data_IF_319876227927
#
_entry.id   IF_319876227927
#
_cell.length_a   1.000
_cell.length_b   1.000
_cell.length_c   1.000
_cell.angle_alpha   90.00
_cell.angle_beta   90.00
_cell.angle_gamma   90.00
#
_symmetry.space_group_name_H-M   'P 1'
#
loop_
_entity.id
_entity.type
_entity.pdbx_description
1 polymer ?
#
# COMPACT_ATOMS: atom_id res chain seq x y z
N UNK A 1 -16.26 8.86 13.80
CA UNK A 1 -16.76 10.43 13.88
C UNK A 1 -15.99 11.49 14.56
N UNK A 2 -15.06 11.65 13.81
CA UNK A 2 -14.34 13.05 14.16
C UNK A 2 -14.92 14.28 14.01
N UNK A 3 -15.46 15.13 14.94
CA UNK A 3 -16.47 16.60 14.45
C UNK A 3 -15.66 17.49 14.06
N UNK A 4 -16.54 18.77 13.71
CA UNK A 4 -15.85 19.73 12.80
C UNK A 4 -14.62 20.25 14.46
N UNK A 5 -14.75 20.49 15.52
CA UNK A 5 -13.57 20.49 16.63
C UNK A 5 -12.65 19.56 16.47
N UNK A 6 -12.23 18.50 15.88
CA UNK A 6 -11.12 18.32 16.25
C UNK A 6 -10.61 18.36 14.96
N UNK A 7 -11.01 18.72 13.88
CA UNK A 7 -10.38 19.46 12.43
C UNK A 7 -9.85 20.71 12.92
N UNK A 8 -10.26 21.23 13.87
CA UNK A 8 -10.27 22.53 13.99
C UNK A 8 -8.80 22.91 14.53
N UNK A 9 -8.86 21.84 15.64
CA UNK A 9 -7.20 21.50 16.83
C UNK A 9 -6.45 20.96 16.22
N UNK A 10 -6.62 20.19 15.13
CA UNK A 10 -5.47 19.65 14.37
C UNK A 10 -5.31 20.65 13.63
N UNK A 11 -5.56 21.74 12.58
CA UNK A 11 -5.30 22.61 12.15
C UNK A 11 -4.78 24.10 13.02
N UNK A 12 -5.27 24.01 13.86
CA UNK A 12 -4.48 25.26 15.00
C UNK A 12 -3.05 24.57 14.80
N UNK A 13 -2.86 23.24 15.53
CA UNK A 13 -1.49 22.91 16.27
C UNK A 13 -0.64 22.84 15.12
N UNK A 14 -1.07 22.55 13.48
CA UNK A 14 -0.28 22.55 12.79
C UNK A 14 0.08 23.45 12.39
N UNK A 15 -0.97 24.64 11.96
CA UNK A 15 -0.03 26.35 12.23
C UNK A 15 0.69 26.59 13.07
N UNK A 16 0.15 26.40 13.82
CA UNK A 16 1.63 26.97 15.72
C UNK A 16 3.02 26.39 15.25
N UNK A 17 3.00 25.04 14.79
CA UNK A 17 4.23 24.13 14.53
C UNK A 17 5.06 25.17 13.38
N UNK A 18 4.05 25.54 12.12
CA UNK A 18 4.66 25.79 10.94
C UNK A 18 5.11 27.53 11.38
N UNK A 19 4.62 28.35 12.19
CA UNK A 19 4.36 29.56 12.39
C UNK A 19 5.84 29.56 13.08
N UNK A 20 6.04 28.45 14.39
CA UNK A 20 6.96 28.49 14.80
C UNK A 20 8.68 28.35 14.83
N UNK A 21 8.36 27.34 13.00
CA UNK A 21 9.40 26.95 12.96
C UNK A 21 10.07 28.24 11.78
N UNK A 22 8.69 28.96 11.05
CA UNK A 22 9.34 30.11 10.31
C UNK A 22 9.94 31.18 11.21
N UNK A 23 9.61 31.74 12.59
CA UNK A 23 9.93 32.51 13.28
C UNK A 23 11.60 32.21 13.90
N UNK A 24 11.36 31.08 13.92
CA UNK A 24 12.81 30.35 14.60
C UNK A 24 13.58 30.54 13.44
N UNK A 25 14.01 30.28 12.10
CA UNK A 25 14.14 30.42 11.17
C UNK A 25 14.74 31.57 11.06
N UNK A 26 13.94 32.70 11.38
CA UNK A 26 13.97 34.33 10.82
C UNK A 26 14.72 35.00 12.12
N UNK A 27 14.82 33.96 13.14
CA UNK A 27 16.06 34.46 14.65
C UNK A 27 17.23 34.47 14.32
N UNK A 28 17.14 33.46 13.23
CA UNK A 28 19.01 32.97 13.04
C UNK A 28 18.74 31.74 13.88
N UNK A 29 18.17 31.14 14.33
CA UNK A 29 18.27 29.95 15.42
C UNK A 29 18.73 28.44 14.76
N UNK A 30 18.30 28.73 13.50
CA UNK A 30 18.27 27.76 12.43
C UNK A 30 19.03 27.90 11.25
N UNK A 31 20.00 27.26 11.15
CA UNK A 31 20.46 27.21 9.70
C UNK A 31 19.36 26.84 8.22
N UNK A 32 19.25 28.40 7.54
CA UNK A 32 18.53 28.21 6.45
C UNK A 32 19.20 27.24 5.25
N UNK A 33 20.22 27.12 5.18
CA UNK A 33 21.10 26.20 4.09
C UNK A 33 20.85 24.95 4.25
N UNK A 34 20.53 24.31 5.90
CA UNK A 34 19.99 23.01 6.17
C UNK A 34 18.55 22.77 6.22
N UNK A 35 18.26 23.59 6.53
CA UNK A 35 16.70 23.44 7.10
C UNK A 35 16.15 24.81 6.32
N UNK A 36 15.72 24.82 5.31
CA UNK A 36 14.72 25.75 4.50
C UNK A 36 13.71 26.53 5.03
N UNK A 37 13.54 27.56 5.29
CA UNK A 37 12.00 28.16 5.69
C UNK A 37 11.24 27.42 5.20
N UNK A 38 9.78 27.41 6.18
CA UNK A 38 8.28 27.19 5.38
C UNK A 38 7.91 27.68 4.03
N UNK A 39 7.94 29.22 4.19
CA UNK A 39 7.77 30.07 3.15
C UNK A 39 8.33 29.51 1.59
N UNK A 40 10.21 29.58 1.80
CA UNK A 40 10.74 28.76 0.88
C UNK A 40 10.59 27.25 0.23
N UNK A 41 10.25 26.69 1.21
CA UNK A 41 9.21 25.50 0.55
C UNK A 41 8.35 25.46 -0.76
N UNK A 42 7.11 26.61 0.01
CA UNK A 42 6.60 27.18 -0.86
C UNK A 42 6.60 27.73 -2.11
N UNK A 43 8.03 28.72 -1.79
CA UNK A 43 8.04 29.07 -3.44
C UNK A 43 8.69 28.21 -4.17
N UNK A 44 9.66 27.03 -3.70
CA UNK A 44 10.13 25.99 -4.49
C UNK A 44 8.81 25.16 -4.91
N UNK A 45 7.92 25.53 -4.76
CA UNK A 45 6.65 24.33 -4.65
C UNK A 45 6.03 25.21 -6.70
N UNK A 46 5.80 26.37 -6.05
CA UNK A 46 6.01 27.45 -7.43
C UNK A 46 6.84 27.29 -8.08
N UNK A 47 7.71 27.73 -8.14
CA UNK A 47 8.80 27.31 -9.31
C UNK A 47 8.56 25.77 -10.00
N UNK A 48 9.23 24.76 -9.49
CA UNK A 48 8.89 23.64 -9.93
C UNK A 48 7.69 23.04 -10.82
N UNK A 49 6.60 23.08 -10.00
CA UNK A 49 5.42 23.30 -11.25
C UNK A 49 4.82 24.72 -12.00
N UNK A 50 4.99 25.85 -11.85
CA UNK A 50 4.54 26.36 -12.34
C UNK A 50 5.40 27.53 -13.18
N UNK A 51 6.34 27.94 -12.62
CA UNK A 51 7.44 28.63 -13.31
C UNK A 51 8.41 27.50 -14.20
N UNK A 52 9.29 26.47 -13.96
CA UNK A 52 9.85 25.59 -14.56
C UNK A 52 9.33 24.86 -15.35
N UNK A 53 7.94 24.34 -14.52
CA UNK A 53 7.08 23.26 -15.18
C UNK A 53 7.94 21.59 -15.71
N UNK A 54 9.35 21.75 -14.81
CA UNK A 54 10.11 20.77 -14.73
C UNK A 54 10.08 19.17 -13.95
N UNK A 55 9.03 19.76 -12.91
CA UNK A 55 8.91 18.58 -11.94
C UNK A 55 7.89 17.46 -12.99
N UNK A 56 7.20 17.79 -13.58
CA UNK A 56 5.76 17.21 -14.25
C UNK A 56 6.47 15.80 -15.39
N UNK A 57 7.75 16.22 -16.11
CA UNK A 57 8.69 15.04 -16.39
C UNK A 57 9.46 14.40 -15.64
N UNK A 58 10.07 14.79 -14.58
CA UNK A 58 10.76 13.65 -13.66
C UNK A 58 9.66 13.06 -12.80
N UNK A 59 8.04 13.34 -12.73
CA UNK A 59 7.27 13.03 -11.81
C UNK A 59 6.56 11.60 -12.94
N UNK A 60 6.21 11.59 -13.85
CA UNK A 60 6.34 10.74 -15.07
C UNK A 60 7.00 9.82 -15.15
N UNK A 61 8.72 9.67 -15.26
CA UNK A 61 9.70 9.45 -15.36
C UNK A 61 9.49 7.87 -14.09
N UNK A 62 9.58 8.77 -12.88
CA UNK A 62 9.66 8.25 -11.39
C UNK A 62 8.30 7.06 -11.47
N UNK A 63 7.55 7.76 -11.73
CA UNK A 63 5.68 6.77 -11.92
C UNK A 63 6.13 5.53 -12.93
N UNK A 64 6.75 6.19 -14.16
CA UNK A 64 6.76 4.57 -14.92
C UNK A 64 7.77 3.59 -14.19
N UNK A 65 8.93 4.12 -13.55
CA UNK A 65 9.75 3.52 -13.18
C UNK A 65 9.43 2.45 -11.59
N UNK A 66 9.03 2.92 -10.85
CA UNK A 66 8.27 2.51 -9.71
C UNK A 66 7.18 1.06 -10.36
N UNK A 67 6.34 1.79 -10.97
CA UNK A 67 5.12 1.36 -11.82
C UNK A 67 5.75 -0.11 -12.52
N UNK A 68 6.49 0.33 -13.19
CA UNK A 68 6.62 -0.74 -13.94
C UNK A 68 7.55 -2.01 -13.20
N UNK A 69 8.22 -1.42 -12.17
CA UNK A 69 9.58 -2.41 -10.95
C UNK A 69 8.23 -3.24 -10.35
N UNK A 70 6.82 -2.38 -10.17
CA UNK A 70 5.93 -3.25 -9.54
C UNK A 70 5.33 -4.40 -10.51
N UNK A 71 4.94 -4.29 -11.21
CA UNK A 71 4.19 -5.18 -12.27
C UNK A 71 5.25 -6.12 -12.96
N UNK A 72 6.70 -6.38 -12.73
CA UNK A 72 7.50 -7.18 -13.23
C UNK A 72 7.87 -8.07 -11.69
N UNK A 73 8.16 -7.31 -10.95
CA UNK A 73 8.69 -7.74 -9.26
C UNK A 73 7.52 -8.13 -8.36
N UNK A 74 6.26 -7.50 -8.44
CA UNK A 74 5.05 -8.35 -7.94
C UNK A 74 4.27 -9.55 -8.84
N UNK A 75 4.37 -9.41 -9.89
CA UNK A 75 3.79 -10.21 -10.92
C UNK A 75 4.63 -11.85 -10.28
N UNK A 76 5.84 -11.50 -10.84
CA UNK A 76 6.97 -12.34 -10.29
C UNK A 76 6.93 -13.42 -8.60
N UNK A 77 6.73 -12.35 -7.76
CA UNK A 77 6.19 -12.80 -6.21
C UNK A 77 4.82 -12.82 -6.41
N UNK A 78 3.87 -12.63 -6.98
CA UNK A 78 2.63 -13.37 -7.13
C UNK A 78 2.63 -15.16 -7.57
N UNK A 79 3.74 -15.11 -8.58
CA UNK A 79 3.84 -16.47 -9.62
C UNK A 79 4.59 -17.26 -8.48
N UNK A 80 5.48 -16.64 -8.26
CA UNK A 80 6.41 -18.03 -7.22
C UNK A 80 5.69 -18.13 -5.90
N UNK A 81 4.98 -17.09 -5.31
CA UNK A 81 4.18 -17.54 -4.22
C UNK A 81 2.43 -18.61 -4.47
N UNK A 82 2.03 -18.36 -5.75
CA UNK A 82 0.69 -19.67 -5.80
C UNK A 82 1.78 -20.43 -6.59
N UNK A 83 2.74 -20.82 -7.10
CA UNK A 83 3.85 -21.48 -7.36
C UNK A 83 3.96 -22.49 -6.13
N UNK A 84 4.52 -21.69 -5.00
CA UNK A 84 4.95 -22.51 -3.64
C UNK A 84 3.74 -22.90 -2.72
N UNK A 85 2.56 -22.10 -2.60
CA UNK A 85 1.51 -22.50 -2.52
C UNK A 85 0.54 -24.18 -2.72
N UNK A 86 0.97 -24.55 -4.18
CA UNK A 86 0.48 -25.49 -4.61
C UNK A 86 1.72 -26.44 -4.56
N UNK A 87 3.34 -26.77 -4.13
CA UNK A 87 3.68 -27.26 -3.57
C UNK A 87 4.45 -27.06 -2.81
N UNK A 88 4.58 -28.25 -1.47
CA UNK A 88 5.47 -27.80 -0.43
C UNK A 88 6.90 -27.91 -0.48
N UNK A 89 7.01 -29.18 -1.78
CA UNK A 89 8.86 -29.28 -2.06
C UNK A 89 9.35 -27.80 -2.74
N UNK A 90 8.31 -27.18 -3.83
CA UNK A 90 9.00 -25.79 -4.53
C UNK A 90 8.76 -25.08 -3.59
N UNK A 91 8.48 -24.96 -2.38
CA UNK A 91 8.41 -23.73 -1.42
C UNK A 91 9.43 -24.03 -0.46
N UNK A 92 9.61 -24.83 -0.06
CA UNK A 92 11.48 -25.63 0.02
C UNK A 92 12.36 -24.67 -0.32
N UNK A 93 12.21 -25.00 -1.25
CA UNK A 93 13.53 -24.35 -1.97
C UNK A 93 13.56 -23.00 -2.24
N UNK A 94 12.47 -22.21 -2.49
CA UNK A 94 12.17 -20.62 -3.06
C UNK A 94 12.00 -20.46 -1.56
N UNK A 95 11.69 -20.36 -0.74
CA UNK A 95 11.41 -19.63 0.84
C UNK A 95 12.66 -19.25 1.13
N UNK A 96 13.71 -19.95 1.43
CA UNK A 96 15.53 -19.19 1.61
C UNK A 96 15.86 -17.93 0.97
N UNK A 97 15.53 -18.54 -0.52
CA UNK A 97 16.47 -17.63 -1.54
C UNK A 97 15.41 -16.15 -1.58
N UNK A 98 14.23 -16.38 -1.19
CA UNK A 98 13.15 -15.30 -1.33
C UNK A 98 13.75 -14.17 0.25
N UNK A 99 13.90 -14.56 1.37
CA UNK A 99 14.38 -14.14 3.00
C UNK A 99 15.85 -13.48 2.47
N UNK A 100 16.63 -14.36 1.56
CA UNK A 100 18.27 -13.84 1.55
C UNK A 100 17.58 -12.65 0.45
N UNK A 101 16.96 -12.31 -0.38
CA UNK A 101 16.63 -11.37 -1.46
C UNK A 101 15.99 -9.87 -0.25
N UNK A 102 15.26 -10.44 0.70
CA UNK A 102 14.77 -9.36 2.03
C UNK A 102 15.69 -8.66 2.61
N UNK A 103 16.83 -9.68 3.26
CA UNK A 103 17.83 -9.20 3.86
C UNK A 103 19.16 -8.31 3.07
N UNK A 104 19.24 -8.83 1.93
CA UNK A 104 20.08 -7.95 1.04
C UNK A 104 19.69 -6.14 0.86
N UNK A 105 20.46 -5.50 1.51
CA UNK A 105 20.11 -3.97 1.40
C UNK A 105 19.93 -3.67 -0.22
N UNK A 106 18.80 -3.02 -1.29
CA UNK A 106 18.72 -2.09 -1.54
C UNK A 106 19.66 -1.78 -2.95
N UNK A 107 20.39 -0.19 -1.60
CA UNK A 107 21.40 0.25 -1.91
C UNK A 107 22.60 -0.21 -2.34
N UNK A 108 22.67 -1.52 -1.95
CA UNK A 108 23.69 -2.25 -1.88
C UNK A 108 23.73 -3.18 -3.06
N UNK A 109 22.90 -3.56 -4.11
CA UNK A 109 22.61 -4.25 -4.73
C UNK A 109 22.55 -3.10 -6.19
N UNK A 110 22.39 -1.73 -5.92
CA UNK A 110 21.89 -0.87 -6.81
C UNK A 110 23.40 -0.74 -8.42
N UNK A 111 25.10 -0.58 -7.82
CA UNK A 111 25.95 -0.86 -8.36
C UNK A 111 26.03 -1.75 -9.70
N UNK A 112 25.50 -3.31 -8.74
CA UNK A 112 25.51 -4.56 -9.72
C UNK A 112 24.46 -4.44 -10.59
N UNK A 113 23.08 -4.00 -10.24
CA UNK A 113 22.41 -3.83 -10.90
C UNK A 113 22.86 -2.95 -12.28
N UNK A 114 22.82 -1.70 -11.89
CA UNK A 114 23.69 -0.82 -12.89
C UNK A 114 24.69 -1.44 -14.03
N UNK A 115 25.59 -2.20 -13.17
CA UNK A 115 26.69 -3.33 -14.21
C UNK A 115 25.76 -4.34 -15.13
N UNK A 116 25.11 -4.89 -14.64
CA UNK A 116 23.95 -5.64 -15.54
C UNK A 116 23.21 -4.79 -16.65
N UNK A 117 22.15 -4.36 -15.94
CA UNK A 117 21.21 -3.38 -17.04
C UNK A 117 21.73 -2.23 -17.87
N UNK A 118 22.48 -1.90 -17.48
CA UNK A 118 23.49 -0.30 -18.04
C UNK A 118 22.74 0.44 -17.66
N UNK A 119 22.98 2.13 -17.48
CA UNK A 119 22.14 3.20 -16.98
C UNK A 119 20.85 3.22 -17.64
N UNK A 120 19.87 4.02 -16.75
CA UNK A 120 18.33 4.49 -17.37
C UNK A 120 17.54 3.70 -17.01
N UNK A 121 16.61 3.60 -17.50
CA UNK A 121 15.15 2.90 -17.03
C UNK A 121 15.53 1.52 -16.63
N UNK A 122 15.91 0.69 -17.31
CA UNK A 122 16.27 -0.68 -17.50
C UNK A 122 16.98 -1.17 -15.88
N UNK A 123 17.82 -0.72 -15.10
CA UNK A 123 18.05 -0.77 -14.09
C UNK A 123 17.20 -0.42 -12.52
N UNK A 124 16.58 1.12 -12.78
CA UNK A 124 15.65 1.54 -11.74
C UNK A 124 14.60 0.64 -11.42
N UNK A 125 13.69 0.24 -12.77
CA UNK A 125 12.77 -0.64 -12.88
C UNK A 125 13.49 -2.06 -12.09
N UNK A 126 14.58 -2.71 -12.47
CA UNK A 126 14.85 -4.15 -12.09
C UNK A 126 15.07 -3.55 -10.69
N UNK A 127 15.70 -2.82 -10.07
CA UNK A 127 16.37 -2.50 -8.69
C UNK A 127 14.66 -2.14 -7.94
N UNK A 128 13.36 -1.55 -8.49
CA UNK A 128 12.34 -1.78 -7.92
C UNK A 128 11.63 -3.16 -8.05
N UNK A 129 11.84 -3.58 -9.08
CA UNK A 129 11.29 -5.06 -8.52
C UNK A 129 11.84 -5.68 -7.93
N UNK A 130 13.20 -6.08 -7.62
CA UNK A 130 13.98 -6.72 -6.93
C UNK A 130 13.47 -6.22 -5.20
N UNK A 131 13.00 -5.20 -5.06
CA UNK A 131 12.46 -5.14 -3.79
C UNK A 131 11.40 -5.10 -3.00
N UNK A 132 10.74 -4.93 -4.57
CA UNK A 132 9.33 -5.19 -4.19
C UNK A 132 8.72 -6.59 -4.51
N UNK A 133 9.33 -7.39 -5.12
CA UNK A 133 9.22 -8.84 -5.16
C UNK A 133 8.69 -9.44 -3.56
N UNK A 134 9.77 -9.36 -2.89
CA UNK A 134 9.57 -9.87 -1.57
C UNK A 134 8.09 -9.29 -0.77
N UNK A 135 7.79 -8.27 -0.50
CA UNK A 135 6.38 -8.49 0.16
C UNK A 135 5.08 -8.89 -0.76
N UNK A 136 4.95 -8.69 -1.75
CA UNK A 136 3.65 -9.48 -2.65
C UNK A 136 4.38 -10.81 -2.38
N UNK A 137 5.59 -11.70 -2.26
CA UNK A 137 5.99 -13.22 -2.58
C UNK A 137 5.26 -13.70 -1.11
N UNK A 138 5.76 -13.49 0.01
CA UNK A 138 5.65 -13.53 1.37
C UNK A 138 4.14 -13.61 1.99
N UNK A 139 3.61 -12.14 1.42
CA UNK A 139 2.08 -11.83 1.85
C UNK A 139 1.28 -13.02 0.95
N UNK A 140 1.72 -13.24 -0.10
CA UNK A 140 0.29 -13.96 -0.99
C UNK A 140 0.83 -15.64 -0.54
N UNK A 141 2.02 -16.27 -0.34
CA UNK A 141 2.54 -17.47 0.34
C UNK A 141 1.58 -17.39 1.53
N UNK A 142 1.72 -16.68 2.51
CA UNK A 142 0.99 -16.94 4.02
C UNK A 142 -0.67 -16.92 3.70
N UNK A 143 -1.13 -15.68 3.12
CA UNK A 143 -2.52 -15.87 2.57
C UNK A 143 -3.10 -17.03 1.92
N UNK A 144 -2.40 -17.71 1.29
CA UNK A 144 -2.62 -19.15 0.36
C UNK A 144 -2.67 -20.15 1.47
N UNK A 145 -1.62 -20.43 2.43
CA UNK A 145 -1.11 -21.72 3.13
C UNK A 145 -1.84 -21.27 4.29
N UNK A 146 -2.86 -20.17 5.09
CA UNK A 146 -3.04 -19.97 6.12
C UNK A 146 -4.62 -19.97 6.26
N UNK A 147 -5.49 -20.78 5.55
CA UNK A 147 -6.60 -21.38 5.34
C UNK A 147 -7.49 -21.90 6.61
N UNK A 148 -8.49 -21.32 6.85
CA UNK A 148 -9.05 -21.63 8.28
C UNK A 148 -9.53 -23.17 8.44
N UNK A 149 -9.32 -24.00 9.54
CA UNK A 149 -9.31 -25.61 9.20
C UNK A 149 -10.52 -25.92 9.18
N UNK A 150 -11.57 -25.14 9.76
CA UNK A 150 -12.96 -25.45 9.97
C UNK A 150 -13.95 -25.34 8.45
N UNK A 151 -13.69 -24.20 7.87
CA UNK A 151 -13.75 -24.01 6.39
C UNK A 151 -12.83 -25.00 5.18
N UNK A 152 -11.79 -25.60 5.61
CA UNK A 152 -10.83 -26.63 5.08
C UNK A 152 -12.05 -27.81 5.08
N UNK A 153 -12.24 -28.09 6.28
CA UNK A 153 -13.08 -29.61 6.67
C UNK A 153 -14.28 -29.39 6.07
N UNK A 154 -14.91 -28.17 6.14
CA UNK A 154 -16.40 -27.89 5.61
C UNK A 154 -16.53 -28.39 3.85
N UNK A 155 -15.46 -27.37 2.96
CA UNK A 155 -15.12 -28.01 1.77
C UNK A 155 -14.76 -29.79 2.08
N UNK A 156 -14.02 -30.10 2.11
CA UNK A 156 -14.36 -31.50 2.59
C UNK A 156 -14.89 -32.21 2.63
N UNK A 157 -15.88 -32.09 3.09
CA UNK A 157 -17.37 -32.88 3.42
C UNK A 157 -18.27 -32.96 2.51
N UNK A 158 -18.25 -31.76 1.87
CA UNK A 158 -18.90 -31.47 0.02
C UNK A 158 -18.40 -32.12 -0.68
N UNK A 159 -17.02 -33.31 -0.46
CA UNK A 159 -16.50 -33.66 -1.60
C UNK A 159 -15.39 -32.70 -2.65
N UNK A 160 -15.30 -31.55 -2.26
CA UNK A 160 -14.53 -30.60 -2.74
C UNK A 160 -12.97 -31.26 -3.00
N UNK A 161 -12.40 -31.33 -4.48
CA UNK A 161 -11.69 -31.84 -4.82
C UNK A 161 -10.33 -30.77 -4.73
N UNK A 162 -8.95 -30.80 -4.41
CA UNK A 162 -7.65 -29.88 -4.43
C UNK A 162 -8.01 -28.66 -4.72
N UNK A 163 -7.96 -28.60 -6.34
CA UNK A 163 -8.20 -27.57 -6.90
C UNK A 163 -9.88 -27.26 -6.73
N UNK A 164 -10.68 -27.41 -6.13
CA UNK A 164 -11.89 -26.56 -5.87
C UNK A 164 -11.50 -25.94 -4.73
N UNK A 165 -10.57 -26.35 -3.74
CA UNK A 165 -10.88 -26.06 -2.43
C UNK A 165 -9.54 -25.06 -2.53
N UNK A 166 -8.37 -24.84 -3.36
CA UNK A 166 -7.54 -23.81 -4.25
C UNK A 166 -8.29 -22.90 -4.29
N UNK A 167 -8.66 -23.01 -5.59
CA UNK A 167 -10.00 -21.80 -6.73
C UNK A 167 -11.29 -21.36 -5.79
N UNK A 168 -11.98 -22.11 -5.33
CA UNK A 168 -13.32 -21.72 -4.79
C UNK A 168 -12.82 -21.02 -3.20
N UNK A 169 -12.27 -21.38 -2.33
CA UNK A 169 -11.87 -21.12 -0.85
C UNK A 169 -10.69 -20.54 -0.89
N UNK A 170 -9.39 -21.14 -1.28
CA UNK A 170 -7.96 -20.36 -0.83
C UNK A 170 -7.50 -19.10 -1.81
N UNK A 171 -7.97 -18.88 -2.70
CA UNK A 171 -7.67 -18.05 -3.74
C UNK A 171 -8.77 -16.84 -3.21
N UNK A 172 -9.85 -16.84 -2.90
CA UNK A 172 -11.16 -15.57 -2.71
C UNK A 172 -10.37 -15.37 -1.33
N UNK A 173 -10.30 -16.43 -0.11
CA UNK A 173 -9.89 -15.68 1.01
C UNK A 173 -8.51 -15.28 1.10
N UNK A 174 -7.54 -15.26 0.40
CA UNK A 174 -6.10 -15.10 0.29
C UNK A 174 -6.32 -13.40 -0.12
N UNK A 175 -7.45 -12.75 -1.13
CA UNK A 175 -7.34 -12.03 -1.42
C UNK A 175 -6.59 -10.16 -0.98
N UNK A 176 -7.41 -10.69 0.15
CA UNK A 176 -7.08 -9.00 0.75
C UNK A 176 -5.83 -8.89 1.57
N UNK A 177 -5.16 -10.10 1.98
CA UNK A 177 -3.54 -10.09 2.33
C UNK A 177 -2.77 -10.21 1.10
N UNK A 178 -3.33 -10.51 -0.34
CA UNK A 178 -2.26 -10.49 -1.26
C UNK A 178 -2.26 -8.91 -1.36
N UNK A 179 -3.71 -7.89 -1.73
CA UNK A 179 -3.53 -6.68 -1.90
C UNK A 179 -2.96 -5.87 -0.85
N UNK A 180 -3.01 -6.73 0.55
CA UNK A 180 -1.94 -6.13 1.65
C UNK A 180 -0.86 -5.95 1.24
N UNK A 181 -0.34 -7.35 0.69
CA UNK A 181 1.48 -7.38 -0.31
C UNK A 181 1.10 -6.19 -1.14
N UNK A 182 0.59 -6.55 -1.98
CA UNK A 182 0.58 -5.31 -3.06
C UNK A 182 0.40 -3.77 -2.55
N UNK A 183 0.29 -3.25 -1.67
CA UNK A 183 -0.05 -2.10 -1.34
C UNK A 183 1.33 -1.53 -0.27
N UNK A 184 1.85 -2.55 -0.06
CA UNK A 184 3.53 -2.58 0.70
C UNK A 184 4.45 -2.57 -0.50
N UNK A 185 4.56 -3.45 -1.89
CA UNK A 185 5.46 -3.42 -2.64
C UNK A 185 4.63 -2.73 -3.59
N UNK A 186 4.05 -1.84 -4.22
CA UNK A 186 3.88 -0.53 -4.52
C UNK A 186 5.01 0.65 -3.89
N UNK A 187 4.55 0.57 -2.68
CA UNK A 187 5.20 1.74 -1.92
C UNK A 187 7.45 1.60 -2.09
N UNK A 188 7.31 0.32 -1.79
CA UNK A 188 8.71 -0.64 -1.81
C UNK A 188 9.31 -0.46 -3.27
N UNK A 189 8.39 -0.54 -4.62
CA UNK A 189 9.22 -0.27 -5.72
C UNK A 189 9.55 0.86 -6.36
N UNK A 190 8.82 2.02 -5.25
CA UNK A 190 9.10 3.97 -5.49
C UNK A 190 10.74 3.77 -4.76
N UNK A 191 10.20 3.07 -3.66
CA UNK A 191 11.94 3.86 -3.06
C UNK A 191 12.89 2.72 -3.75
N UNK A 192 12.98 1.33 -4.53
CA UNK A 192 13.88 0.80 -5.23
C UNK A 192 13.97 1.52 -6.04
N UNK A 193 13.29 2.45 -7.12
CA UNK A 193 12.99 3.33 -8.57
C UNK A 193 14.39 4.39 -7.93
N UNK A 194 14.18 5.28 -6.36
CA UNK A 194 14.63 6.70 -6.41
C UNK A 194 16.09 6.34 -5.45
N UNK A 195 16.03 4.81 -4.93
CA UNK A 195 17.32 4.46 -4.50
C UNK A 195 18.35 4.93 -6.11
N UNK A 196 18.09 3.79 -7.23
CA UNK A 196 18.44 3.75 -8.24
C UNK A 196 18.93 4.89 -8.75
N UNK A 197 17.90 6.17 -8.60
CA UNK A 197 18.03 7.62 -9.57
C UNK A 197 19.17 8.04 -8.42
N UNK A 198 19.43 7.96 -7.84
CA UNK A 198 20.47 8.96 -6.87
C UNK A 198 21.38 7.69 -7.18
N UNK A 199 22.26 7.34 -7.65
CA UNK A 199 23.25 6.13 -8.25
C UNK A 199 23.91 6.67 -9.46
N UNK A 200 23.99 7.91 -9.89
CA UNK A 200 23.90 8.61 -11.53
C UNK A 200 22.45 8.50 -12.26
N UNK A 201 21.21 8.68 -11.90
CA UNK A 201 20.53 8.60 -13.07
C UNK A 201 20.33 10.09 -13.87
N UNK A 202 19.67 10.15 -15.14
CA UNK A 202 20.08 11.45 -15.90
C UNK A 202 18.36 12.03 -15.78
N UNK A 203 17.43 11.56 -15.27
CA UNK A 203 16.38 11.38 -14.85
C UNK A 203 15.15 11.25 -14.05
N UNK A 204 14.27 11.68 -13.60
CA UNK A 204 13.00 11.45 -12.02
C UNK A 204 13.51 12.32 -10.93
N UNK A 205 12.51 12.22 -9.81
CA UNK A 205 12.11 13.06 -9.01
C UNK A 205 13.47 13.13 -7.86
N UNK A 206 14.55 12.17 -7.63
CA UNK A 206 15.22 11.52 -6.75
C UNK A 206 16.52 12.30 -7.59
N UNK A 207 16.53 12.11 -8.96
CA UNK A 207 17.70 12.98 -9.73
C UNK A 207 17.63 14.45 -9.20
N UNK A 208 16.55 14.84 -9.86
CA UNK A 208 15.81 16.41 -9.35
C UNK A 208 16.55 17.02 -8.40
N UNK A 209 15.72 16.51 -7.08
CA UNK A 209 16.02 16.64 -5.66
C UNK A 209 17.28 16.80 -5.55
N UNK A 210 18.15 15.48 -5.59
CA UNK A 210 19.57 15.38 -5.72
C UNK A 210 20.62 16.45 -5.95
N UNK A 211 20.02 17.06 -7.36
CA UNK A 211 20.31 18.26 -8.15
C UNK A 211 20.27 19.56 -7.39
N UNK A 212 19.32 19.83 -6.96
CA UNK A 212 18.87 21.02 -6.23
C UNK A 212 19.38 20.97 -4.70
N UNK A 213 19.66 19.82 -3.94
CA UNK A 213 19.82 19.33 -2.97
C UNK A 213 21.90 19.90 -3.01
N UNK A 214 22.50 19.49 -3.96
CA UNK A 214 23.95 19.67 -3.86
C UNK A 214 24.31 21.68 -4.82
N UNK A 215 23.05 22.21 -5.17
CA UNK A 215 22.95 23.38 -5.39
C UNK A 215 22.69 24.53 -4.23
N UNK A 216 22.17 23.72 -2.84
CA UNK A 216 21.96 24.31 -1.95
C UNK A 216 20.65 24.99 -2.06
N UNK A 217 19.77 24.90 -2.65
CA UNK A 217 18.36 25.25 -3.25
C UNK A 217 17.27 24.40 -2.64
N UNK A 218 17.63 24.19 -0.47
CA UNK A 218 16.94 23.12 -0.22
C UNK A 218 15.18 23.54 -0.27
N UNK A 219 15.34 24.74 -0.25
CA UNK A 219 13.53 25.10 -0.58
C UNK A 219 12.77 23.99 -2.07
N UNK A 220 13.47 23.88 -3.09
CA UNK A 220 12.80 23.57 -4.07
C UNK A 220 13.38 22.29 -3.84
N UNK A 221 14.49 21.37 -2.92
CA UNK A 221 14.86 20.04 -2.99
C UNK A 221 13.73 19.46 -2.12
N UNK A 222 13.10 20.45 -0.91
CA UNK A 222 11.87 19.80 0.37
C UNK A 222 10.84 19.74 -1.02
N UNK A 223 10.62 20.70 -1.52
CA UNK A 223 9.10 20.67 -2.88
C UNK A 223 9.32 19.29 -3.74
N UNK A 224 10.57 19.11 -4.12
CA UNK A 224 10.83 17.55 -4.71
C UNK A 224 10.40 16.40 -3.78
N UNK A 225 10.84 16.17 -2.52
CA UNK A 225 10.57 15.70 -1.68
C UNK A 225 9.14 15.48 -1.34
N UNK A 226 8.49 16.38 -1.44
CA UNK A 226 7.24 16.30 -0.93
C UNK A 226 6.70 15.59 -2.51
N UNK A 227 6.97 15.90 -3.83
CA UNK A 227 6.54 15.60 -4.84
C UNK A 227 6.63 13.86 -5.00
N UNK A 228 7.32 13.66 -4.48
CA UNK A 228 7.69 11.83 -4.45
C UNK A 228 6.44 11.30 -3.57
N UNK A 229 6.58 12.37 -2.19
CA UNK A 229 5.56 11.90 -1.31
C UNK A 229 4.39 11.55 -2.05
N UNK A 230 3.54 12.56 -2.48
CA UNK A 230 2.45 12.78 -3.95
C UNK A 230 2.50 11.53 -3.92
N UNK A 231 3.39 11.04 -5.27
CA UNK A 231 3.84 9.99 -5.90
C UNK A 231 3.91 9.06 -5.38
N UNK A 232 4.35 8.51 -3.83
CA UNK A 232 4.18 7.33 -3.14
C UNK A 232 2.57 6.98 -2.75
N UNK A 233 2.09 8.47 -2.46
CA UNK A 233 0.35 8.61 -2.11
C UNK A 233 -0.48 7.95 -3.43
N UNK A 234 -0.08 8.67 -4.29
CA UNK A 234 -0.53 8.25 -5.76
C UNK A 234 -0.99 6.46 -6.22
N UNK A 235 0.53 6.32 -5.99
CA UNK A 235 0.68 4.70 -6.11
C UNK A 235 -0.09 3.68 -5.24
N UNK A 236 0.10 4.46 -4.04
CA UNK A 236 -0.58 3.53 -2.84
C UNK A 236 -2.38 3.59 -3.31
N UNK A 237 -2.68 4.95 -3.28
CA UNK A 237 -4.72 4.82 -4.07
C UNK A 237 -4.74 4.12 -4.73
N UNK A 238 -3.91 3.78 -6.01
CA UNK A 238 -3.89 2.96 -7.36
C UNK A 238 -4.56 1.89 -6.79
N UNK A 239 -3.87 1.04 -5.74
CA UNK A 239 -3.63 -0.75 -5.39
C UNK A 239 -4.64 -0.42 -4.82
N UNK A 240 -5.12 0.38 -3.49
CA UNK A 240 -6.44 0.77 -2.93
C UNK A 240 -7.32 1.03 -3.83
N UNK A 241 -7.86 1.57 -4.82
CA UNK A 241 -8.68 1.38 -5.87
C UNK A 241 -9.24 -0.04 -6.11
N UNK A 242 -7.86 -0.80 -6.78
CA UNK A 242 -8.01 -1.88 -7.48
C UNK A 242 -8.67 -3.27 -6.39
N UNK A 243 -8.17 -3.17 -5.08
CA UNK A 243 -8.67 -3.70 -4.21
C UNK A 243 -10.18 -3.42 -3.56
N UNK A 244 -10.88 -2.33 -3.44
CA UNK A 244 -11.70 -1.62 -3.12
C UNK A 244 -12.73 -2.46 -4.12
N UNK A 245 -12.48 -2.14 -5.52
CA UNK A 245 -13.25 -3.23 -6.77
C UNK A 245 -13.13 -4.73 -6.71
N UNK A 246 -11.95 -5.01 -6.76
CA UNK A 246 -11.72 -6.46 -6.61
C UNK A 246 -12.45 -7.66 -5.28
N UNK A 247 -11.61 -6.91 -3.83
CA UNK A 247 -12.00 -7.65 -2.85
C UNK A 247 -13.66 -7.00 -1.98
N UNK A 248 -14.66 -6.53 -3.16
CA UNK A 248 -15.92 -5.94 -2.70
C UNK A 248 -16.28 -6.75 -1.24
N UNK A 249 -16.43 -7.65 -1.25
CA UNK A 249 -16.84 -8.73 0.30
C UNK A 249 -16.38 -8.03 1.08
N UNK A 250 -14.72 -7.96 1.76
CA UNK A 250 -14.97 -8.10 3.02
C UNK A 250 -15.25 -6.30 3.47
N UNK A 251 -15.62 -5.37 2.86
CA UNK A 251 -15.89 -4.17 3.03
C UNK A 251 -16.96 -3.72 3.79
N UNK A 252 -17.35 -4.16 4.81
CA UNK A 252 -18.85 -3.99 6.15
C UNK A 252 -19.31 -2.37 5.82
N UNK A 253 -18.69 -1.52 4.79
CA UNK A 253 -20.20 -0.36 5.03
C UNK A 253 -21.36 -0.89 3.85
N UNK A 254 -21.01 -1.56 2.98
CA UNK A 254 -22.15 -2.14 1.90
C UNK A 254 -23.20 -3.16 2.75
N UNK A 255 -22.38 -4.34 3.22
CA UNK A 255 -23.15 -5.19 3.91
C UNK A 255 -23.92 -4.65 5.34
N UNK A 256 -23.34 -3.77 5.66
CA UNK A 256 -23.75 -2.83 7.25
C UNK A 256 -24.74 -2.11 6.81
N UNK A 257 -24.45 -1.32 5.50
CA UNK A 257 -26.01 -1.00 4.76
C UNK A 257 -27.04 -1.28 4.47
N UNK A 258 -26.83 -2.80 3.88
CA UNK A 258 -27.48 -3.83 3.77
C UNK A 258 -28.77 -4.38 4.68
N UNK A 259 -27.62 -4.11 6.02
CA UNK A 259 -27.91 -5.52 7.25
C UNK A 259 -28.85 -4.20 7.98
N UNK A 260 -28.34 -2.85 8.05
CA UNK A 260 -29.73 -1.74 8.53
C UNK A 260 -30.77 -1.96 7.73
N UNK A 261 -30.85 -1.72 6.74
CA UNK A 261 -31.75 -1.80 6.14
C UNK A 261 -33.03 -3.07 6.31
N UNK A 262 -31.93 -4.42 6.21
CA UNK A 262 -33.28 -5.47 6.49
C UNK A 262 -33.75 -5.25 7.98
N UNK A 263 -32.59 -4.94 8.90
CA UNK A 263 -33.15 -4.92 10.27
C UNK A 263 -34.14 -3.90 10.44
N UNK A 264 -34.24 -2.43 9.91
CA UNK A 264 -34.92 -1.36 9.83
C UNK A 264 -36.28 -2.35 9.10
N UNK A 265 -36.31 -2.87 8.18
CA UNK A 265 -37.76 -3.54 7.58
C UNK A 265 -38.29 -4.85 8.84
N UNK A 266 -37.08 -5.65 9.49
CA UNK A 266 -37.63 -6.54 10.73
C UNK A 266 -38.37 -5.91 11.76
N UNK A 267 -37.70 -4.69 12.19
CA UNK A 267 -38.15 -3.85 13.36
C UNK A 267 -39.50 -2.82 13.04
N UNK A 268 -39.39 -2.70 11.87
CA UNK A 268 -40.84 -2.04 10.76
C UNK A 268 -42.57 -2.83 11.13
N UNK A 269 -41.83 -3.66 11.00
CA UNK A 269 -42.69 -5.44 10.66
C UNK A 269 -43.66 -5.38 12.25
N UNK A 270 -45.01 -5.42 11.65
CA UNK A 270 -45.73 -5.25 12.87
C UNK A 270 -45.83 -6.60 13.43
N UNK A 271 -45.34 -6.97 14.48
CA UNK A 271 -45.72 -7.78 15.59
C UNK A 271 -47.44 -8.48 15.19
N UNK A 272 -47.35 -9.31 14.74
CA UNK A 272 -49.29 -9.80 14.84
C UNK A 272 -48.93 -10.51 15.80
N UNK A 273 -49.70 -10.35 17.30
CA UNK A 273 -50.17 -10.88 18.13
C UNK A 273 -50.42 -12.12 18.40
N UNK A 274 -49.47 -12.48 19.97
CA UNK A 274 -49.98 -14.08 20.66
C UNK A 274 -50.23 -15.22 19.93
N UNK A 275 -49.61 -16.07 20.71
CA UNK A 275 -49.70 -17.38 21.02
C UNK A 275 -50.64 -17.25 22.10
N UNK A 276 -51.87 -16.95 21.87
CA UNK A 276 -52.75 -17.37 23.48
C UNK A 276 -52.32 -18.52 24.09
N UNK A 277 -51.78 -18.76 25.19
CA UNK A 277 -51.71 -19.89 26.26
C UNK A 277 -52.62 -20.28 26.24
N UNK A 278 -53.71 -21.14 25.86
CA UNK A 278 -55.32 -21.97 26.19
C UNK A 278 -54.03 -23.11 27.23
N UNK A 279 -54.06 -22.47 28.53
CA UNK A 279 -54.99 -23.49 29.94
C UNK A 279 -54.62 -25.34 29.69
N UNK A 280 -53.73 -26.12 29.85
CA UNK A 280 -53.50 -26.73 30.06
C UNK A 280 -54.10 -26.95 31.68
N UNK A 281 -54.99 -27.51 32.24
CA UNK A 281 -55.53 -27.34 33.34
C UNK A 281 -55.24 -29.54 33.97
N UNK A 282 -54.17 -29.31 35.11
CA UNK A 282 -54.48 -30.82 35.77
C UNK A 282 -55.60 -31.32 36.74
N UNK A 283 -56.32 -32.39 36.26
CA UNK A 283 -57.27 -32.84 37.31
C UNK A 283 -56.94 -34.32 36.59
N UNK A 284 -56.24 -35.33 37.74
CA UNK A 284 -56.30 -35.71 39.20
C UNK A 284 -57.31 -36.21 39.48
N UNK A 285 -56.81 -37.57 39.74
CA UNK A 285 -57.27 -38.40 40.66
C UNK A 285 -58.57 -39.09 40.51
N UNK A 286 -59.25 -40.83 40.11
CA UNK A 286 -60.16 -41.68 39.64
C UNK A 286 -59.49 -42.90 39.51
#
# INVERSE_FOLDING_TARGET
>A
MTGPVSILRHLAVFVGVITTWEVLALLGWIDTILLPRPVEIGEGIVKLYFEDRTIYRHFAITFYEAFAGFLIGGGLGLALAVGSALNDSFRRYVSPYAIVLNVTPGLALTPIVIAWFGFGYSSKIALGAIVCFFPVFVNTLIALTRTDSDTLEMFRSLGASRWQTFVKLQVPDSLPMVFAGFKISITTALVGAVVAEFSQGTAGIGVLMQRLSFALDMGSAIAALLSMSLLGLLLYYLIEILDDRIVFWRRGPRMEAVGRRRQAAWTAAPRTKKLTTSTLKPKGGG
#
